data_IF_632863302176
#
_entry.id   IF_632863302176
#
_cell.length_a   1.000
_cell.length_b   1.000
_cell.length_c   1.000
_cell.angle_alpha   90.00
_cell.angle_beta   90.00
_cell.angle_gamma   90.00
#
_symmetry.space_group_name_H-M   'P 1'
#
loop_
_entity.id
_entity.type
_entity.pdbx_description
1 polymer ?
#
# COMPACT_ATOMS: atom_id res chain seq x y z
N UNK A 1 -9.45 10.30 19.92
CA UNK A 1 -9.08 9.12 19.07
C UNK A 1 -8.79 8.37 20.27
N UNK A 2 -9.33 6.98 20.18
CA UNK A 2 -8.70 6.36 21.20
C UNK A 2 -7.39 6.01 21.30
N UNK A 3 -6.29 5.76 22.34
CA UNK A 3 -4.99 5.71 22.10
C UNK A 3 -4.45 4.23 22.00
N UNK A 4 -5.66 3.22 21.92
CA UNK A 4 -5.06 1.74 21.18
C UNK A 4 -5.20 2.08 19.61
N UNK A 5 -6.22 2.44 18.99
CA UNK A 5 -6.23 2.72 17.72
C UNK A 5 -4.71 3.61 17.50
N UNK A 6 -4.68 4.47 17.68
CA UNK A 6 -2.99 5.11 17.64
C UNK A 6 -1.97 4.22 17.36
N UNK A 7 -1.93 3.25 18.42
CA UNK A 7 -0.91 2.30 18.74
C UNK A 7 -0.99 1.40 17.43
N UNK A 8 -2.08 0.74 17.17
CA UNK A 8 -2.26 -0.42 16.02
C UNK A 8 -1.59 0.58 14.85
N UNK A 9 -2.20 1.78 14.19
CA UNK A 9 -1.61 1.95 13.15
C UNK A 9 -0.12 2.24 13.01
N UNK A 10 0.81 2.40 13.91
CA UNK A 10 1.95 3.01 14.18
C UNK A 10 2.34 1.52 13.98
N UNK A 11 2.12 0.19 14.67
CA UNK A 11 2.13 -0.47 14.48
C UNK A 11 2.76 -1.15 13.24
N UNK A 12 1.56 -1.16 12.07
CA UNK A 12 1.02 -1.78 11.27
C UNK A 12 2.23 -1.45 10.10
N UNK A 13 2.91 -0.20 10.01
CA UNK A 13 3.89 0.37 9.46
C UNK A 13 4.87 -0.02 9.91
N UNK A 14 5.42 0.22 10.92
CA UNK A 14 6.90 -0.14 11.78
C UNK A 14 7.50 -1.79 11.43
N UNK A 15 5.69 -2.34 11.41
CA UNK A 15 6.29 -4.34 11.26
C UNK A 15 6.61 -4.56 9.88
N UNK A 16 5.79 -3.87 9.36
CA UNK A 16 6.33 -3.73 7.51
C UNK A 16 7.58 -3.29 6.69
N UNK A 17 8.14 -2.18 7.46
CA UNK A 17 9.62 -1.68 6.96
C UNK A 17 10.52 -1.98 7.94
N UNK A 18 9.86 -3.63 8.83
CA UNK A 18 11.35 -3.87 9.66
C UNK A 18 11.24 -2.80 10.88
N UNK A 19 10.76 -2.11 11.18
CA UNK A 19 11.07 -1.05 12.42
C UNK A 19 11.62 0.35 11.81
N UNK A 20 12.17 -0.01 10.42
CA UNK A 20 12.59 1.54 9.95
C UNK A 20 11.99 2.62 10.00
N UNK A 21 10.81 2.50 9.50
CA UNK A 21 9.88 4.10 9.53
C UNK A 21 8.47 3.96 10.06
N UNK A 22 8.74 5.41 10.57
CA UNK A 22 7.12 5.41 11.18
C UNK A 22 6.36 6.45 10.84
N UNK A 23 4.95 6.82 10.52
CA UNK A 23 4.55 7.86 10.10
C UNK A 23 3.26 8.51 11.06
N UNK A 24 4.10 9.82 11.40
CA UNK A 24 3.84 10.48 12.28
C UNK A 24 2.34 12.18 11.77
N UNK A 25 1.59 12.20 12.23
CA UNK A 25 0.48 13.30 11.32
C UNK A 25 1.12 14.82 12.08
N UNK A 26 1.89 15.40 10.86
CA UNK A 26 2.47 16.50 11.73
C UNK A 26 1.22 17.26 12.48
N UNK A 27 2.10 17.87 13.40
CA UNK A 27 0.92 18.63 14.50
C UNK A 27 0.90 20.00 14.29
N UNK A 28 -0.04 20.54 14.21
CA UNK A 28 -0.21 22.14 13.51
C UNK A 28 0.96 23.30 14.00
N UNK A 29 2.04 23.69 13.19
CA UNK A 29 2.98 23.92 13.89
C UNK A 29 2.28 25.75 13.78
N UNK A 30 2.38 26.82 14.56
CA UNK A 30 2.22 28.09 14.67
C UNK A 30 1.58 29.09 14.00
N UNK A 31 2.00 28.40 12.56
CA UNK A 31 0.78 29.78 11.50
C UNK A 31 -0.55 28.56 10.79
N UNK A 32 -1.32 30.01 11.67
CA UNK A 32 -2.58 29.81 11.51
C UNK A 32 -3.14 30.20 10.11
N UNK A 33 -2.40 30.36 9.03
CA UNK A 33 -2.79 30.78 7.80
C UNK A 33 -2.69 29.75 6.96
N UNK A 34 -1.98 28.43 6.88
CA UNK A 34 -2.60 27.52 6.40
C UNK A 34 -3.08 26.17 6.70
N UNK A 35 -4.75 25.58 5.98
CA UNK A 35 -5.84 24.86 6.02
C UNK A 35 -4.59 24.17 6.54
N UNK A 36 -4.72 23.60 8.03
CA UNK A 36 -4.05 22.00 8.41
C UNK A 36 -4.58 21.03 7.67
N UNK A 37 -3.84 20.74 6.32
CA UNK A 37 -4.27 19.69 5.27
C UNK A 37 -3.87 18.39 6.69
N UNK A 38 -4.22 16.81 5.72
CA UNK A 38 -3.78 15.51 6.68
C UNK A 38 -1.75 15.69 6.13
N UNK A 39 -1.16 16.51 6.63
CA UNK A 39 0.29 16.33 6.36
C UNK A 39 1.01 15.31 7.49
N UNK A 40 1.66 14.30 5.98
CA UNK A 40 2.10 13.02 7.38
C UNK A 40 3.36 13.30 7.14
N UNK A 41 4.86 12.99 8.21
CA UNK A 41 5.61 12.85 8.36
C UNK A 41 6.13 11.64 8.57
N UNK A 42 7.80 10.90 8.21
CA UNK A 42 8.20 9.84 8.14
C UNK A 42 8.95 10.21 9.42
N UNK A 43 8.70 8.71 10.48
CA UNK A 43 10.13 9.19 11.29
C UNK A 43 10.89 8.19 11.21
N UNK A 44 12.91 8.13 10.55
CA UNK A 44 13.23 7.46 9.92
C UNK A 44 14.21 6.83 10.98
N UNK A 45 13.93 5.75 11.86
CA UNK A 45 14.26 5.27 12.89
C UNK A 45 15.83 4.46 12.98
N UNK A 46 16.28 4.51 11.57
CA UNK A 46 18.06 4.22 11.42
C UNK A 46 18.67 5.19 11.45
N UNK A 47 18.38 6.83 11.23
CA UNK A 47 19.14 7.62 11.40
C UNK A 47 18.35 8.63 12.60
N UNK A 48 17.42 8.80 13.03
CA UNK A 48 16.34 9.47 13.74
C UNK A 48 15.92 10.63 13.53
N UNK A 49 15.92 10.88 11.83
CA UNK A 49 15.36 12.13 11.70
C UNK A 49 13.60 11.90 11.25
N UNK A 50 13.44 12.77 11.49
CA UNK A 50 12.42 13.19 10.93
C UNK A 50 11.87 14.37 9.54
N UNK A 51 11.20 13.61 8.18
CA UNK A 51 11.26 14.01 7.18
C UNK A 51 9.40 13.78 6.68
N UNK A 52 9.47 15.02 5.54
CA UNK A 52 8.04 14.74 5.12
C UNK A 52 7.89 13.82 4.12
N UNK A 53 6.61 12.69 3.40
CA UNK A 53 6.67 11.91 3.53
C UNK A 53 6.76 12.21 1.51
N UNK A 54 7.24 12.95 1.13
CA UNK A 54 7.19 13.92 -0.18
C UNK A 54 8.85 14.12 -0.45
N UNK A 55 9.37 13.47 0.79
CA UNK A 55 10.89 13.15 0.62
C UNK A 55 11.39 11.20 0.16
N UNK A 56 9.90 10.53 0.52
CA UNK A 56 10.26 9.59 0.35
C UNK A 56 11.08 9.26 -1.42
N UNK A 57 11.59 8.02 -1.41
CA UNK A 57 12.11 7.37 -2.51
C UNK A 57 10.75 6.33 -3.09
N UNK A 58 10.82 6.21 -4.57
CA UNK A 58 9.23 5.70 -5.11
C UNK A 58 9.25 4.68 -4.23
N UNK A 59 10.15 3.90 -4.19
CA UNK A 59 10.00 2.52 -3.32
C UNK A 59 8.98 2.42 -1.49
N UNK A 60 9.97 3.47 -1.26
CA UNK A 60 9.59 3.68 0.48
C UNK A 60 8.20 4.68 0.34
N UNK A 61 7.66 4.99 -0.64
CA UNK A 61 6.18 6.27 -0.52
C UNK A 61 5.25 4.76 -0.97
N UNK A 62 6.03 3.99 -2.07
CA UNK A 62 4.79 2.70 -1.87
C UNK A 62 4.40 2.07 -0.47
N UNK A 63 5.38 1.20 -0.06
CA UNK A 63 5.59 0.67 1.15
C UNK A 63 4.58 1.62 2.38
N UNK A 64 5.35 3.07 2.61
CA UNK A 64 4.44 3.63 3.45
C UNK A 64 2.40 3.97 3.09
N UNK A 65 2.06 3.96 1.45
CA UNK A 65 1.07 3.95 1.14
C UNK A 65 0.42 2.40 1.14
N UNK A 66 1.22 1.58 1.00
CA UNK A 66 0.70 0.50 1.17
C UNK A 66 -0.08 0.29 2.47
N UNK A 67 1.38 0.32 3.62
CA UNK A 67 0.54 -0.12 4.82
C UNK A 67 0.15 0.94 5.74
N UNK A 68 -0.40 2.47 4.84
CA UNK A 68 -1.61 3.40 5.60
C UNK A 68 -2.85 2.71 5.10
N UNK A 69 -3.03 2.37 3.71
CA UNK A 69 -4.00 1.96 3.15
C UNK A 69 -4.87 0.34 4.15
N UNK A 70 -3.61 -0.33 4.43
CA UNK A 70 -3.61 -1.77 5.16
C UNK A 70 -4.70 -1.35 6.70
N UNK A 71 -3.47 -0.08 7.43
CA UNK A 71 -4.31 0.05 8.89
C UNK A 71 -5.46 0.67 8.53
N UNK A 72 -5.94 1.79 7.27
CA UNK A 72 -7.22 1.92 7.61
C UNK A 72 -8.17 1.06 7.19
N UNK A 73 -7.56 -0.06 6.27
CA UNK A 73 -9.01 -1.25 6.16
C UNK A 73 -9.08 -1.67 7.92
N UNK A 74 -8.24 -2.05 8.50
CA UNK A 74 -8.21 -3.13 9.57
C UNK A 74 -8.91 -2.16 10.78
N UNK A 75 -8.77 -0.51 10.64
CA UNK A 75 -9.49 0.43 11.32
C UNK A 75 -11.60 0.44 11.01
N UNK A 76 -11.41 0.46 9.45
CA UNK A 76 -12.79 0.19 9.31
C UNK A 76 -13.47 -0.92 9.54
N UNK A 77 -12.70 -2.36 9.53
CA UNK A 77 -13.22 -3.52 9.94
C UNK A 77 -13.68 -3.59 11.54
N UNK A 78 -13.01 -2.71 12.21
CA UNK A 78 -12.96 -2.68 13.93
C UNK A 78 -14.23 -2.22 14.08
N UNK A 79 -14.05 -0.70 13.18
CA UNK A 79 -15.33 0.33 14.24
C UNK A 79 -16.80 0.01 13.27
N UNK A 80 -16.66 -0.62 12.30
CA UNK A 80 -18.18 -0.80 11.14
C UNK A 80 -18.81 -1.89 12.38
N UNK A 81 -18.73 -2.54 12.84
CA UNK A 81 -19.36 -3.52 13.56
C UNK A 81 -19.11 -5.15 12.87
N UNK A 82 -18.23 -5.34 11.94
CA UNK A 82 -17.91 -6.25 11.10
C UNK A 82 -18.21 -6.05 10.05
N UNK A 83 -18.04 -5.46 9.04
CA UNK A 83 -17.78 -4.54 7.87
C UNK A 83 -16.71 -5.38 7.43
N UNK A 84 -16.44 -6.79 6.81
CA UNK A 84 -15.10 -7.35 6.54
C UNK A 84 -15.04 -6.98 4.72
N UNK A 85 -14.09 -6.63 4.89
CA UNK A 85 -12.76 -6.57 3.45
C UNK A 85 -12.77 -7.42 2.63
N UNK A 86 -13.87 -7.73 1.76
CA UNK A 86 -13.54 -9.45 1.15
C UNK A 86 -13.18 -9.16 -0.13
N UNK A 87 -12.56 -8.26 -0.48
CA UNK A 87 -11.59 -7.82 -1.53
C UNK A 87 -10.79 -6.53 -1.65
N UNK A 88 -9.37 -6.60 -2.27
CA UNK A 88 -8.80 -5.47 -2.07
C UNK A 88 -8.16 -5.60 -3.69
N UNK A 89 -8.05 -4.07 -4.18
CA UNK A 89 -6.76 -4.27 -5.53
C UNK A 89 -6.28 -2.79 -5.39
N UNK A 90 -5.19 -3.74 -5.69
CA UNK A 90 -3.51 -2.68 -6.08
C UNK A 90 -3.44 -2.61 -6.88
N UNK A 91 -3.21 -1.30 -7.77
CA UNK A 91 -3.25 -0.89 -8.90
C UNK A 91 -1.75 -0.15 -9.34
N UNK A 92 -0.72 -0.93 -9.94
CA UNK A 92 0.44 0.08 -10.18
C UNK A 92 0.81 -0.17 -9.01
N UNK A 93 2.22 0.74 -9.06
CA UNK A 93 3.14 1.11 -8.00
C UNK A 93 4.29 0.37 -7.65
N UNK A 94 4.37 -1.21 -8.05
CA UNK A 94 5.27 -1.90 -8.17
C UNK A 94 6.39 -1.96 -9.31
N UNK A 95 6.56 -0.85 -10.12
CA UNK A 95 7.75 -0.83 -11.02
C UNK A 95 8.69 0.16 -10.72
N UNK A 96 8.78 0.95 -9.23
CA UNK A 96 9.49 1.51 -8.70
C UNK A 96 10.49 0.94 -7.68
N UNK A 97 9.72 -0.43 -7.46
CA UNK A 97 10.27 -0.98 -5.86
C UNK A 97 11.77 -1.61 -6.38
N UNK A 98 12.79 -1.66 -5.71
CA UNK A 98 13.98 -3.00 -5.71
C UNK A 98 13.52 -4.31 -5.83
N UNK A 99 14.62 -5.31 -5.66
CA UNK A 99 13.87 -6.46 -5.90
C UNK A 99 13.35 -6.71 -4.23
N UNK A 100 14.15 -6.20 -2.83
CA UNK A 100 13.60 -6.97 -1.48
C UNK A 100 12.48 -6.04 -1.38
N UNK A 101 12.06 -4.40 -1.70
CA UNK A 101 10.85 -4.01 -1.27
C UNK A 101 10.06 -4.96 -1.80
N UNK A 102 10.27 -5.01 -3.18
CA UNK A 102 8.98 -6.43 -3.90
C UNK A 102 8.45 -7.22 -3.02
N UNK A 103 9.72 -7.79 -2.53
CA UNK A 103 9.19 -8.98 -2.08
C UNK A 103 8.18 -8.65 -0.50
N UNK A 104 8.82 -7.88 -0.08
CA UNK A 104 7.73 -7.50 1.16
C UNK A 104 6.84 -6.90 0.91
N UNK A 105 6.58 -6.53 0.27
CA UNK A 105 5.46 -5.46 -0.64
C UNK A 105 4.26 -6.93 -1.11
N UNK A 106 4.82 -7.98 -1.66
CA UNK A 106 4.31 -9.26 -2.20
C UNK A 106 3.69 -10.17 -0.50
N UNK A 107 4.46 -10.34 -0.22
CA UNK A 107 4.49 -10.87 1.42
C UNK A 107 3.37 -10.23 1.88
N UNK A 108 3.38 -9.20 2.17
CA UNK A 108 2.19 -8.44 2.78
C UNK A 108 0.99 -8.36 2.32
N UNK A 109 0.94 -8.58 0.96
CA UNK A 109 -0.49 -8.89 -0.06
C UNK A 109 -0.89 -10.37 0.59
N UNK A 110 0.24 -10.92 0.30
CA UNK A 110 -0.25 -12.62 0.43
C UNK A 110 -0.68 -12.68 2.17
N UNK A 111 -0.04 -12.00 3.12
CA UNK A 111 -0.51 -12.24 4.66
C UNK A 111 -2.15 -11.58 4.33
N UNK A 112 -3.00 -10.90 4.10
CA UNK A 112 -4.07 -10.63 3.65
C UNK A 112 -5.03 -11.53 3.32
N UNK A 113 -4.73 -12.62 1.92
CA UNK A 113 -5.20 -13.15 1.26
C UNK A 113 -5.36 -14.80 2.05
N UNK A 114 -4.31 -14.51 3.14
CA UNK A 114 -4.27 -15.59 3.84
C UNK A 114 -5.71 -15.84 5.07
N UNK A 115 -6.14 -14.34 5.17
CA UNK A 115 -7.02 -13.43 6.18
C UNK A 115 -8.48 -13.89 5.41
N UNK A 116 -8.67 -14.36 4.33
CA UNK A 116 -10.14 -14.52 3.77
C UNK A 116 -10.28 -13.09 2.85
N UNK A 117 -9.24 -12.42 2.02
CA UNK A 117 -9.37 -11.04 1.30
C UNK A 117 -8.46 -11.82 0.06
N UNK A 118 -9.86 -11.39 -0.80
CA UNK A 118 -9.21 -11.21 -2.32
C UNK A 118 -8.45 -10.31 -2.91
N UNK A 119 -7.07 -10.42 -3.22
CA UNK A 119 -6.09 -9.58 -3.14
C UNK A 119 -5.86 -9.91 -4.80
N UNK A 120 -6.49 -8.34 -5.74
CA UNK A 120 -5.97 -8.63 -6.82
C UNK A 120 -5.19 -7.63 -7.05
N UNK A 121 -4.00 -7.71 -8.19
CA UNK A 121 -3.18 -7.04 -8.28
C UNK A 121 -3.28 -6.59 -9.98
N UNK A 122 -3.01 -5.48 -10.17
CA UNK A 122 -3.08 -4.40 -11.50
C UNK A 122 -1.72 -4.43 -11.68
N UNK A 123 -0.91 -4.85 -12.97
CA UNK A 123 0.34 -4.31 -12.71
C UNK A 123 0.83 -4.78 -13.81
N UNK A 124 2.00 -4.56 -14.91
CA UNK A 124 2.76 -4.64 -15.96
C UNK A 124 4.21 -5.14 -15.34
N UNK A 125 5.02 -5.45 -14.74
CA UNK A 125 6.20 -5.75 -14.12
C UNK A 125 6.23 -7.35 -13.99
N UNK A 126 6.67 -7.82 -14.82
CA UNK A 126 7.44 -9.30 -15.47
C UNK A 126 7.40 -9.92 -13.99
N UNK A 127 8.39 -9.60 -12.95
CA UNK A 127 8.93 -10.44 -12.03
C UNK A 127 7.47 -11.09 -11.09
N UNK A 128 6.11 -9.90 -11.23
CA UNK A 128 4.69 -10.31 -10.13
C UNK A 128 4.20 -11.67 -11.38
N UNK A 129 3.97 -10.92 -12.06
CA UNK A 129 3.51 -12.16 -13.31
C UNK A 129 4.26 -13.65 -13.24
N UNK A 130 5.34 -13.97 -13.03
CA UNK A 130 6.30 -15.19 -12.41
C UNK A 130 6.04 -15.70 -11.14
N UNK A 131 5.51 -15.05 -10.01
CA UNK A 131 5.01 -15.01 -8.76
C UNK A 131 3.85 -15.69 -9.01
N UNK A 132 2.69 -14.86 -8.87
CA UNK A 132 1.16 -14.86 -9.52
C UNK A 132 0.47 -16.41 -10.12
N UNK A 133 0.17 -17.06 -9.38
CA UNK A 133 -0.29 -18.37 -10.37
C UNK A 133 -1.02 -17.97 -11.22
N UNK A 134 -2.31 -17.03 -10.60
CA UNK A 134 -3.77 -16.97 -11.18
C UNK A 134 -3.51 -16.03 -11.53
N UNK A 135 -3.84 -15.43 -12.84
CA UNK A 135 -3.95 -14.64 -13.75
C UNK A 135 -4.81 -14.24 -14.72
N UNK A 136 -5.05 -12.59 -15.05
CA UNK A 136 -5.55 -12.60 -15.91
C UNK A 136 -5.14 -11.94 -16.56
N UNK A 137 -4.97 -12.16 -18.25
CA UNK A 137 -3.96 -11.74 -19.15
C UNK A 137 -4.92 -10.78 -20.50
N UNK A 138 -4.80 -9.87 -20.09
CA UNK A 138 -5.23 -8.15 -20.84
C UNK A 138 -4.21 -7.81 -21.87
N UNK A 139 -4.86 -8.37 -23.28
CA UNK A 139 -4.12 -8.17 -24.30
C UNK A 139 -4.70 -7.55 -25.25
N UNK A 140 -4.48 -6.23 -25.78
CA UNK A 140 -4.60 -5.22 -27.07
C UNK A 140 -4.76 -5.72 -28.36
N UNK A 141 -5.85 -6.13 -28.65
CA UNK A 141 -6.49 -6.52 -30.57
C UNK A 141 -6.24 -5.96 -31.40
N UNK A 142 -5.46 -5.87 -32.21
CA UNK A 142 -5.59 -5.25 -33.42
C UNK A 142 -5.76 -5.78 -34.59
N UNK A 143 -7.00 -5.67 -35.39
CA UNK A 143 -7.45 -6.43 -36.06
C UNK A 143 -7.95 -5.48 -37.45
N UNK A 144 -7.99 -5.58 -38.82
CA UNK A 144 -8.58 -4.80 -39.62
C UNK A 144 -9.78 -4.17 -39.65
N UNK A 145 -10.89 -4.70 -38.51
CA UNK A 145 -11.87 -4.63 -37.91
C UNK A 145 -12.47 -3.61 -37.03
N UNK A 146 -11.63 -3.35 -36.27
CA UNK A 146 -11.26 -2.66 -34.96
C UNK A 146 -10.12 -3.21 -34.02
N UNK A 147 -10.34 -2.11 -32.95
CA UNK A 147 -9.27 -1.87 -31.84
C UNK A 147 -10.49 -2.37 -30.95
N UNK A 148 -9.51 -3.71 -30.24
CA UNK A 148 -10.13 -3.85 -29.07
C UNK A 148 -9.60 -4.64 -27.51
N UNK A 149 -10.02 -5.38 -27.19
CA UNK A 149 -9.48 -6.30 -25.61
C UNK A 149 -9.71 -7.47 -25.99
N UNK A 150 -8.70 -8.58 -25.50
CA UNK A 150 -9.10 -9.66 -25.07
C UNK A 150 -8.53 -10.22 -23.72
N UNK A 151 -9.27 -10.69 -22.94
CA UNK A 151 -8.76 -10.75 -21.78
C UNK A 151 -8.61 -12.53 -21.58
N UNK A 152 -7.85 -13.09 -21.25
CA UNK A 152 -7.92 -14.41 -20.19
C UNK A 152 -7.54 -15.11 -19.44
N UNK A 153 -7.71 -16.11 -18.48
CA UNK A 153 -7.46 -16.16 -17.51
C UNK A 153 -6.41 -17.64 -17.75
N UNK A 154 -5.18 -17.41 -16.56
CA UNK A 154 -4.39 -18.22 -16.89
C UNK A 154 -4.42 -18.81 -15.42
#
# INVERSE_FOLDING_TARGET
LHPRVRRQRQMCIRDRSQGQYELKRQEDGTNKKEKAGLELNVIDHYNGTERSVRTLSGGESFQASLSLALGLSDEIQSYAGGIRLDSMFVDEGFGSLDEESLNQAVKALEGLADGNCLVGIISHVPKLKERIEKKIIVTKNRSRDGVGSRAVIK
#
